data_IF_960346193336
#
_entry.id   IF_960346193336
#
_cell.length_a   1.000
_cell.length_b   1.000
_cell.length_c   1.000
_cell.angle_alpha   90.00
_cell.angle_beta   90.00
_cell.angle_gamma   90.00
#
_symmetry.space_group_name_H-M   'P 1'
#
loop_
_entity.id
_entity.type
_entity.pdbx_description
1 polymer ?
#
# COMPACT_ATOMS: atom_id res chain seq x y z
N UNK A 1 -16.35 9.12 -42.97
CA UNK A 1 -16.58 8.12 -41.80
C UNK A 1 -15.46 8.71 -40.72
N UNK A 2 -15.98 9.46 -39.65
CA UNK A 2 -15.33 9.82 -38.82
C UNK A 2 -14.95 9.20 -37.75
N UNK A 3 -14.52 8.46 -37.06
CA UNK A 3 -14.83 7.37 -36.00
C UNK A 3 -13.73 8.35 -34.81
N UNK A 4 -14.95 8.37 -33.81
CA UNK A 4 -14.77 9.77 -32.66
C UNK A 4 -14.25 8.24 -31.53
N UNK A 5 -12.96 7.86 -30.95
CA UNK A 5 -12.17 7.23 -29.82
C UNK A 5 -12.64 8.04 -28.54
N UNK A 6 -13.81 7.36 -28.29
CA UNK A 6 -14.06 8.03 -26.72
C UNK A 6 -13.49 7.25 -25.39
N UNK A 7 -12.22 8.09 -25.87
CA UNK A 7 -11.41 7.79 -24.33
C UNK A 7 -12.15 7.67 -22.96
N UNK A 8 -12.52 6.67 -22.46
CA UNK A 8 -13.24 6.36 -21.62
C UNK A 8 -12.18 6.38 -19.90
N UNK A 9 -12.61 7.98 -19.99
CA UNK A 9 -12.28 8.13 -17.94
C UNK A 9 -12.72 7.15 -17.19
N UNK A 10 -11.86 6.24 -17.09
CA UNK A 10 -12.11 5.51 -15.68
C UNK A 10 -11.76 6.19 -14.46
N UNK A 11 -12.94 7.25 -14.25
CA UNK A 11 -13.10 7.60 -13.11
C UNK A 11 -12.69 6.59 -11.78
N UNK A 12 -11.84 5.34 -11.02
CA UNK A 12 -11.68 4.56 -10.50
C UNK A 12 -11.99 6.06 -8.79
N UNK A 13 -12.63 5.02 -8.20
CA UNK A 13 -12.78 6.36 -6.90
C UNK A 13 -11.27 6.37 -5.74
N UNK A 14 -10.92 7.49 -6.38
CA UNK A 14 -9.26 7.67 -5.44
C UNK A 14 -9.61 6.87 -3.75
N UNK A 15 -10.48 7.31 -3.58
CA UNK A 15 -10.79 6.61 -1.72
C UNK A 15 -10.99 5.03 -1.65
N UNK A 16 -11.30 4.48 -2.80
CA UNK A 16 -10.89 3.14 -2.81
C UNK A 16 -9.91 1.89 -2.66
N UNK A 17 -9.31 2.91 -3.42
CA UNK A 17 -7.56 2.27 -3.66
C UNK A 17 -6.71 2.60 -2.32
N UNK A 18 -6.78 3.58 -1.66
CA UNK A 18 -6.76 4.24 -0.36
C UNK A 18 -7.04 3.43 0.49
N UNK A 19 -8.42 3.16 0.85
CA UNK A 19 -8.55 1.64 1.72
C UNK A 19 -8.10 0.86 2.00
N UNK A 20 -8.16 0.58 0.79
CA UNK A 20 -6.91 -1.01 0.38
C UNK A 20 -5.83 -0.76 1.23
N UNK A 21 -5.06 0.15 0.28
CA UNK A 21 -3.35 -0.01 1.07
C UNK A 21 -3.39 0.33 2.87
N UNK A 22 -4.18 0.87 2.86
CA UNK A 22 -3.97 1.30 4.46
C UNK A 22 -4.26 0.01 5.23
N UNK A 23 -5.67 -0.89 4.54
CA UNK A 23 -5.62 -1.74 5.63
C UNK A 23 -4.39 -2.67 5.19
N UNK A 24 -4.42 -3.08 3.88
CA UNK A 24 -3.27 -3.88 3.61
C UNK A 24 -1.51 -4.09 4.49
N UNK A 25 -1.48 -2.76 5.05
CA UNK A 25 -0.24 -2.09 5.85
C UNK A 25 -0.84 -2.15 7.31
N UNK A 26 -1.70 -2.29 7.72
CA UNK A 26 -2.20 -2.43 9.29
C UNK A 26 -2.24 -4.16 9.17
N UNK A 27 -2.77 -4.82 8.54
CA UNK A 27 -2.71 -6.69 8.09
C UNK A 27 -1.40 -6.86 8.42
N UNK A 28 0.07 -6.43 7.21
CA UNK A 28 0.93 -6.73 7.63
C UNK A 28 1.59 -6.58 8.83
N UNK A 29 1.18 -4.85 9.12
CA UNK A 29 1.65 -4.70 10.47
C UNK A 29 1.26 -5.63 11.70
N UNK A 30 0.45 -5.85 11.62
CA UNK A 30 -0.10 -7.13 12.88
C UNK A 30 0.76 -8.18 12.58
N UNK A 31 0.46 -8.79 11.14
CA UNK A 31 0.95 -10.03 10.89
C UNK A 31 2.23 -10.04 11.64
N UNK A 32 2.84 -9.13 11.15
CA UNK A 32 4.47 -9.19 11.74
C UNK A 32 5.14 -9.03 13.15
N UNK A 33 3.93 -8.30 14.01
CA UNK A 33 3.81 -8.50 15.64
C UNK A 33 3.92 -9.32 16.09
N UNK A 34 2.57 -10.28 15.68
CA UNK A 34 2.14 -11.93 15.84
C UNK A 34 2.95 -12.41 15.88
N UNK A 35 4.02 -12.48 14.58
CA UNK A 35 5.61 -13.77 14.42
C UNK A 35 6.82 -12.76 15.27
N UNK A 36 6.48 -11.93 16.12
CA UNK A 36 7.82 -11.43 17.00
C UNK A 36 9.16 -10.43 16.07
N UNK A 37 8.44 -10.41 14.64
CA UNK A 37 9.27 -9.65 13.90
C UNK A 37 9.48 -7.58 14.41
N UNK A 38 10.26 -6.91 14.10
CA UNK A 38 9.93 -5.39 13.75
C UNK A 38 9.79 -4.94 12.99
N UNK A 39 8.16 -5.11 12.72
CA UNK A 39 6.85 -4.58 11.67
C UNK A 39 7.47 -3.53 10.34
N UNK A 40 8.14 -2.39 11.19
CA UNK A 40 8.49 -0.90 10.92
C UNK A 40 10.00 -1.79 9.74
N UNK A 41 10.32 -2.14 10.36
CA UNK A 41 11.95 -2.85 9.52
C UNK A 41 11.63 -3.75 8.40
N UNK A 42 10.76 -4.08 8.46
CA UNK A 42 10.06 -5.27 7.65
C UNK A 42 9.17 -5.07 6.15
N UNK A 43 9.00 -4.01 6.94
CA UNK A 43 7.85 -3.34 5.87
C UNK A 43 9.07 -2.28 4.76
N UNK A 44 10.10 -1.53 5.44
CA UNK A 44 10.84 -0.62 5.37
C UNK A 44 12.00 -1.48 4.01
N UNK A 45 12.37 -2.68 4.70
CA UNK A 45 12.67 -3.91 4.02
C UNK A 45 12.24 -3.94 2.39
N UNK A 46 10.61 -4.50 2.52
CA UNK A 46 10.46 -4.77 1.51
C UNK A 46 10.15 -4.06 0.53
N UNK A 47 9.81 -2.26 1.15
CA UNK A 47 9.25 -1.34 0.39
C UNK A 47 10.99 -1.16 -0.69
N UNK A 48 12.03 -0.95 -0.20
CA UNK A 48 13.23 -0.96 -0.58
C UNK A 48 13.67 -1.92 -1.45
N UNK A 49 13.35 -3.15 -1.06
CA UNK A 49 14.46 -4.64 -2.00
C UNK A 49 12.75 -5.11 -2.87
N UNK A 50 11.54 -4.88 -2.84
CA UNK A 50 10.40 -5.08 -3.14
C UNK A 50 10.81 -6.91 -2.99
N UNK A 51 11.55 -7.88 -1.92
CA UNK A 51 11.45 -9.02 -1.90
C UNK A 51 10.78 -9.06 -1.07
N UNK A 52 9.60 -10.27 -1.15
CA UNK A 52 8.54 -10.51 -0.41
C UNK A 52 8.63 -11.48 0.94
N UNK A 53 9.95 -11.97 0.71
CA UNK A 53 10.87 -12.95 1.76
C UNK A 53 10.54 -11.93 3.45
N UNK A 54 10.35 -10.54 3.23
CA UNK A 54 10.11 -9.52 4.93
C UNK A 54 9.05 -10.02 5.15
N UNK A 55 8.24 -10.07 4.38
CA UNK A 55 6.58 -9.68 5.43
C UNK A 55 6.19 -11.49 5.45
N UNK A 56 5.95 -11.87 6.19
CA UNK A 56 5.46 -13.21 6.57
C UNK A 56 4.21 -13.91 6.23
N UNK A 57 3.99 -14.93 5.49
CA UNK A 57 3.12 -15.65 5.16
C UNK A 57 1.72 -15.45 5.82
N UNK A 58 1.63 -15.28 7.35
CA UNK A 58 0.91 -15.17 8.22
C UNK A 58 -0.19 -14.02 7.75
N UNK A 59 -1.46 -14.62 8.08
CA UNK A 59 -2.89 -14.36 7.86
C UNK A 59 -2.51 -13.25 6.46
N UNK A 60 -2.00 -13.96 5.97
CA UNK A 60 -2.28 -13.65 4.18
C UNK A 60 -1.42 -12.47 3.61
N UNK A 61 -0.91 -11.54 4.59
CA UNK A 61 -0.27 -10.35 4.77
C UNK A 61 0.60 -10.61 3.58
N UNK A 62 1.50 -11.52 3.34
CA UNK A 62 2.67 -11.22 1.96
C UNK A 62 1.79 -11.39 0.73
N UNK A 63 0.32 -12.18 0.83
CA UNK A 63 -0.10 -12.45 -0.63
C UNK A 63 -0.68 -11.36 -0.95
N UNK A 64 -1.41 -10.38 0.20
CA UNK A 64 -2.10 -8.77 0.10
C UNK A 64 -1.32 -8.40 -0.06
N UNK A 65 0.10 -7.65 0.18
CA UNK A 65 0.70 -6.51 -0.01
C UNK A 65 1.78 -7.07 -1.30
N UNK A 66 1.30 -7.75 -1.72
CA UNK A 66 2.36 -8.34 -3.35
C UNK A 66 0.89 -8.26 -4.16
N UNK A 67 -0.20 -7.51 -3.94
CA UNK A 67 -1.52 -7.22 -4.71
C UNK A 67 -1.32 -5.81 -5.25
N UNK A 68 -0.60 -4.83 -4.41
CA UNK A 68 -0.29 -3.23 -4.71
C UNK A 68 1.07 -3.30 -5.52
N UNK A 69 1.40 -2.72 -6.13
CA UNK A 69 2.26 -1.83 -6.54
C UNK A 69 3.10 -0.91 -5.25
N UNK A 70 4.65 -1.26 -5.33
CA UNK A 70 5.23 -0.83 -4.48
C UNK A 70 5.19 1.07 -4.25
N UNK A 71 5.30 1.62 -5.70
CA UNK A 71 4.70 2.99 -6.07
C UNK A 71 3.83 3.78 -5.38
N UNK A 72 2.49 2.40 -5.16
CA UNK A 72 1.19 2.90 -4.68
C UNK A 72 1.37 3.00 -3.09
N UNK A 73 2.40 2.14 -2.87
CA UNK A 73 2.43 2.44 -1.39
C UNK A 73 3.33 3.08 -0.95
N UNK A 74 4.11 3.38 -1.17
CA UNK A 74 5.32 4.86 -0.65
C UNK A 74 4.39 5.69 -1.39
N UNK A 75 3.59 6.60 -2.23
CA UNK A 75 3.07 7.31 -2.42
C UNK A 75 2.05 7.40 -1.62
N UNK A 76 1.31 6.67 -1.39
CA UNK A 76 0.00 6.83 0.34
C UNK A 76 0.51 7.06 1.49
N UNK A 77 1.86 6.24 1.71
CA UNK A 77 2.76 6.71 2.63
C UNK A 77 3.27 8.58 2.93
N UNK A 78 3.85 8.86 1.54
CA UNK A 78 3.55 10.02 1.70
C UNK A 78 2.75 11.17 1.62
N UNK A 79 1.70 11.39 0.95
CA UNK A 79 0.68 11.54 0.86
C UNK A 79 0.11 12.02 2.41
N UNK A 80 0.09 10.72 3.14
CA UNK A 80 -0.47 10.34 4.17
C UNK A 80 0.15 11.08 5.61
N UNK A 81 1.63 11.18 5.30
CA UNK A 81 2.45 11.91 6.38
C UNK A 81 2.18 13.45 5.74
N UNK A 82 2.58 13.89 4.52
CA UNK A 82 2.33 15.53 4.60
C UNK A 82 0.83 15.56 4.67
N UNK A 83 -0.48 15.25 4.77
CA UNK A 83 -1.75 15.66 5.43
C UNK A 83 -1.65 15.70 7.14
N UNK A 84 -1.24 14.77 7.32
CA UNK A 84 -0.67 14.75 8.74
C UNK A 84 -0.54 15.83 9.41
N UNK A 85 0.56 16.38 8.58
CA UNK A 85 1.16 17.23 8.99
C UNK A 85 0.93 18.61 8.70
N UNK A 86 0.10 19.14 7.74
CA UNK A 86 -0.52 20.03 7.47
C UNK A 86 -2.01 20.44 8.69
N UNK A 87 -2.59 19.15 8.86
CA UNK A 87 -3.70 19.13 10.04
C UNK A 87 -3.12 19.93 11.38
N UNK A 88 -1.64 19.33 11.84
CA UNK A 88 -1.06 19.82 12.68
C UNK A 88 -0.72 21.45 13.12
N UNK A 89 -0.65 22.11 11.52
CA UNK A 89 -0.22 23.67 11.72
C UNK A 89 -1.71 24.12 11.46
#
# INVERSE_FOLDING_TARGET
>A
MSSKDNTVQFNVPEDSDQADVKEVLVNVHQALEEKGYHPINQIVGYLLSGDPAYIPRHNDARTLIRRLERDELIEELVRTYLQRAKRRG
#
